data_IF_903784158811
#
_entry.id   IF_903784158811
#
_cell.length_a   1.000
_cell.length_b   1.000
_cell.length_c   1.000
_cell.angle_alpha   90.00
_cell.angle_beta   90.00
_cell.angle_gamma   90.00
#
_symmetry.space_group_name_H-M   'P 1'
#
loop_
_entity.id
_entity.type
_entity.pdbx_description
1 polymer ?
#
# COMPACT_ATOMS: atom_id res chain seq x y z
N UNK A 1 48.41 13.41 29.58
CA UNK A 1 49.06 12.16 30.11
C UNK A 1 49.48 12.25 31.57
N UNK A 2 48.45 11.42 32.43
CA UNK A 2 49.14 9.29 32.12
C UNK A 2 48.14 9.14 33.48
N UNK A 3 47.40 8.22 33.17
CA UNK A 3 47.98 7.03 33.44
C UNK A 3 48.38 6.43 34.82
N UNK A 4 48.34 5.39 35.65
CA UNK A 4 47.20 4.36 35.67
C UNK A 4 47.53 3.84 37.10
N UNK A 5 46.39 3.34 37.73
CA UNK A 5 46.73 1.32 37.70
C UNK A 5 46.65 1.02 39.23
N UNK A 6 46.25 -0.15 39.35
CA UNK A 6 46.18 -0.89 40.28
C UNK A 6 44.31 -1.53 40.74
N UNK A 7 44.05 -2.14 41.13
CA UNK A 7 43.88 -3.75 41.02
C UNK A 7 42.86 -4.34 41.92
N UNK A 8 42.40 -6.09 41.59
CA UNK A 8 41.81 -6.73 42.50
C UNK A 8 40.00 -6.90 42.26
N UNK A 9 39.48 -7.89 41.67
CA UNK A 9 39.12 -9.41 42.58
C UNK A 9 38.16 -9.53 43.07
N UNK A 10 37.67 -10.09 43.04
CA UNK A 10 37.10 -12.23 42.72
C UNK A 10 35.97 -11.86 41.96
N UNK A 11 35.73 -13.45 41.96
CA UNK A 11 34.97 -14.19 40.76
C UNK A 11 33.50 -14.31 41.53
N UNK A 12 32.21 -14.69 40.68
CA UNK A 12 31.30 -16.07 40.48
C UNK A 12 30.48 -16.19 39.08
N UNK A 13 30.44 -17.32 38.73
CA UNK A 13 30.46 -17.65 37.82
C UNK A 13 28.64 -18.53 37.34
N UNK A 14 28.37 -18.59 36.52
CA UNK A 14 26.90 -19.80 36.06
C UNK A 14 26.04 -18.45 35.25
N UNK A 15 26.08 -18.81 33.70
CA UNK A 15 24.88 -19.45 33.10
C UNK A 15 23.17 -18.60 33.26
N UNK A 16 23.34 -17.49 31.97
CA UNK A 16 21.55 -17.35 31.83
C UNK A 16 21.40 -16.75 30.15
N UNK A 17 21.77 -18.07 29.27
CA UNK A 17 21.21 -18.18 28.11
C UNK A 17 19.96 -17.63 28.16
N UNK A 18 19.20 -17.14 26.79
CA UNK A 18 18.07 -17.06 26.92
C UNK A 18 17.49 -15.85 27.27
N UNK A 19 17.90 -14.87 27.12
CA UNK A 19 16.69 -13.67 26.55
C UNK A 19 17.55 -12.18 25.85
N UNK A 20 17.22 -11.32 25.35
CA UNK A 20 17.67 -10.82 23.77
C UNK A 20 18.07 -11.13 22.40
N UNK A 21 17.07 -11.52 21.78
CA UNK A 21 16.83 -11.59 20.43
C UNK A 21 15.83 -10.96 19.42
N UNK A 22 15.31 -10.48 20.32
CA UNK A 22 13.96 -9.13 19.63
C UNK A 22 14.05 -7.96 19.38
N UNK A 23 15.47 -7.02 20.46
CA UNK A 23 15.55 -6.00 20.23
C UNK A 23 16.02 -5.11 18.92
N UNK A 24 16.90 -6.16 18.11
CA UNK A 24 17.75 -5.74 16.95
C UNK A 24 17.20 -5.64 15.92
N UNK A 25 15.79 -6.53 15.64
CA UNK A 25 14.39 -6.13 14.52
C UNK A 25 13.82 -4.80 14.52
N UNK A 26 13.53 -4.26 15.55
CA UNK A 26 12.81 -3.42 16.24
C UNK A 26 13.53 -2.08 16.03
N UNK A 27 15.00 -2.18 16.60
CA UNK A 27 16.16 -1.29 16.31
C UNK A 27 16.79 -0.57 14.54
N UNK A 28 16.39 -1.70 13.94
CA UNK A 28 16.66 -1.54 12.38
C UNK A 28 15.26 -0.78 11.76
N UNK A 29 13.88 -1.48 12.37
CA UNK A 29 12.77 -0.36 11.93
C UNK A 29 12.79 0.75 12.16
N UNK A 30 13.08 1.30 13.28
CA UNK A 30 13.27 2.80 13.67
C UNK A 30 14.33 3.80 13.20
N UNK A 31 15.68 2.85 13.21
CA UNK A 31 16.95 3.42 12.49
C UNK A 31 16.94 4.11 10.89
N UNK A 32 15.61 3.34 10.09
CA UNK A 32 15.98 3.47 8.73
C UNK A 32 15.24 4.77 8.15
N UNK A 33 14.11 5.87 8.90
CA UNK A 33 14.33 7.24 8.38
C UNK A 33 14.61 8.03 8.13
N UNK A 34 15.37 7.74 7.17
CA UNK A 34 16.26 8.57 5.86
C UNK A 34 15.08 9.31 5.12
N UNK A 35 14.50 10.81 5.54
CA UNK A 35 13.87 11.11 4.75
C UNK A 35 12.31 11.22 4.84
N UNK A 36 11.68 11.51 6.05
CA UNK A 36 10.24 11.76 5.76
C UNK A 36 9.92 13.03 5.88
N UNK A 37 9.77 13.72 4.95
CA UNK A 37 9.11 15.08 5.05
C UNK A 37 7.21 14.43 4.97
N UNK A 38 6.54 15.14 5.70
CA UNK A 38 5.23 15.03 5.94
C UNK A 38 4.68 15.74 4.76
N UNK A 39 4.37 14.86 3.77
CA UNK A 39 3.35 15.02 2.35
C UNK A 39 1.83 15.37 3.58
N UNK A 40 1.01 16.47 3.54
CA UNK A 40 0.45 16.66 4.04
C UNK A 40 -1.33 16.57 2.80
N UNK A 41 -0.98 16.01 2.29
CA UNK A 41 -2.69 15.65 0.92
C UNK A 41 -3.49 14.75 1.58
N UNK A 42 -4.86 15.76 1.98
CA UNK A 42 -6.13 14.79 2.27
C UNK A 42 -6.37 13.45 2.06
N UNK A 43 -5.84 12.74 2.51
CA UNK A 43 -6.28 11.05 2.04
C UNK A 43 -7.43 10.64 2.49
N UNK A 44 -7.81 11.37 3.67
CA UNK A 44 -9.38 10.97 3.87
C UNK A 44 -10.03 11.87 3.44
N UNK A 45 -10.39 12.52 2.50
CA UNK A 45 -11.51 12.86 1.76
C UNK A 45 -12.42 11.65 1.52
N UNK A 46 -13.63 12.12 2.00
CA UNK A 46 -15.14 11.11 1.67
C UNK A 46 -15.32 11.77 -0.04
N UNK A 47 -15.96 10.68 -0.34
CA UNK A 47 -17.06 10.97 -1.71
C UNK A 47 -17.91 11.87 -1.82
N UNK A 48 -17.73 12.69 -2.26
CA UNK A 48 -19.06 14.11 -2.63
C UNK A 48 -20.34 13.12 -3.35
N UNK A 49 -20.14 12.53 -4.11
CA UNK A 49 -21.03 12.24 -5.16
C UNK A 49 -21.40 10.83 -4.33
N UNK A 50 -21.35 10.23 -3.25
CA UNK A 50 -21.80 8.80 -2.45
C UNK A 50 -22.20 9.72 -1.44
N UNK A 51 -23.31 8.38 -1.38
CA UNK A 51 -24.27 8.64 0.37
C UNK A 51 -24.02 7.61 0.51
N UNK A 52 -22.89 7.89 1.43
CA UNK A 52 -23.00 6.91 3.00
C UNK A 52 -23.82 6.79 4.00
N UNK A 53 -25.02 6.66 3.59
CA UNK A 53 -26.35 6.21 4.52
C UNK A 53 -26.84 4.99 3.51
N UNK A 54 -26.22 4.93 2.40
CA UNK A 54 -26.82 3.80 1.53
C UNK A 54 -26.12 2.33 1.73
N UNK A 55 -26.73 1.76 1.70
CA UNK A 55 -26.22 0.45 1.46
C UNK A 55 -24.61 0.11 0.46
N UNK A 56 -24.10 -0.69 0.88
CA UNK A 56 -22.87 -0.30 0.04
C UNK A 56 -21.91 -1.22 0.76
N UNK A 57 -20.60 -1.59 0.05
CA UNK A 57 -18.99 -1.94 0.39
C UNK A 57 -17.61 -1.13 0.54
N UNK A 58 -17.25 -0.80 1.36
CA UNK A 58 -16.10 0.23 1.58
C UNK A 58 -14.99 -0.34 2.24
N UNK A 59 -13.82 -0.66 1.15
CA UNK A 59 -12.41 -0.86 2.52
C UNK A 59 -12.17 0.31 2.90
N UNK A 60 -11.71 0.18 4.27
CA UNK A 60 -11.07 1.45 5.08
C UNK A 60 -9.68 1.05 5.67
N UNK A 61 -9.29 2.36 5.84
CA UNK A 61 -8.29 1.79 6.86
C UNK A 61 -7.78 3.37 7.90
N UNK A 62 -7.33 2.50 8.59
CA UNK A 62 -7.45 3.20 9.85
C UNK A 62 -5.53 3.45 10.06
N UNK A 63 -5.33 4.57 10.52
CA UNK A 63 -3.98 4.58 10.52
C UNK A 63 -3.56 4.75 12.16
N UNK A 64 -2.58 4.06 12.65
CA UNK A 64 -2.11 4.43 14.01
C UNK A 64 -1.94 5.30 14.45
N UNK A 65 -2.03 5.94 15.82
CA UNK A 65 -1.10 6.84 16.52
C UNK A 65 -0.06 6.80 16.55
N UNK A 66 0.88 7.61 15.89
CA UNK A 66 2.27 7.79 16.17
C UNK A 66 3.17 7.24 17.24
N UNK A 67 2.37 7.62 18.21
CA UNK A 67 2.81 7.36 19.63
C UNK A 67 2.32 6.61 20.10
N UNK A 68 1.61 5.48 19.49
CA UNK A 68 1.20 3.82 20.19
C UNK A 68 2.00 3.31 20.12
N UNK A 69 2.37 2.37 20.66
CA UNK A 69 3.25 0.80 20.01
C UNK A 69 2.47 0.05 18.96
N UNK A 70 3.38 -0.96 17.94
CA UNK A 70 2.16 -1.47 16.88
C UNK A 70 1.51 -2.00 17.36
N UNK A 71 0.28 -2.20 16.74
CA UNK A 71 -0.84 -3.25 16.56
C UNK A 71 -0.85 -4.42 16.21
N UNK A 72 0.61 -4.96 15.54
CA UNK A 72 1.05 -6.16 15.64
C UNK A 72 2.79 -6.10 14.95
N UNK A 73 3.11 -7.57 14.68
CA UNK A 73 4.45 -7.89 14.46
C UNK A 73 3.80 -8.95 13.19
N UNK A 74 4.75 -8.55 11.94
CA UNK A 74 4.50 -8.92 10.90
C UNK A 74 5.08 -10.47 11.19
N UNK A 75 4.83 -11.48 11.05
CA UNK A 75 5.52 -12.95 11.18
C UNK A 75 5.38 -13.68 9.80
N UNK A 76 5.59 -14.96 10.15
CA UNK A 76 5.91 -16.28 9.01
C UNK A 76 6.93 -16.06 8.14
N UNK A 77 7.10 -16.75 6.98
CA UNK A 77 8.00 -17.23 5.98
C UNK A 77 7.62 -17.09 4.36
N UNK A 78 8.49 -16.54 3.84
CA UNK A 78 7.81 -16.19 2.35
C UNK A 78 7.29 -17.67 1.14
N UNK A 79 7.91 -18.50 1.55
CA UNK A 79 7.62 -19.58 1.20
C UNK A 79 7.36 -20.71 1.79
N UNK A 80 7.05 -21.02 2.35
CA UNK A 80 6.53 -21.81 3.48
C UNK A 80 5.03 -21.73 3.98
N UNK A 81 4.36 -22.66 3.05
CA UNK A 81 2.54 -22.96 3.15
C UNK A 81 2.08 -23.28 4.37
N UNK A 82 3.12 -23.64 5.62
CA UNK A 82 2.37 -24.00 6.77
C UNK A 82 2.90 -22.96 7.57
N UNK A 83 3.48 -21.61 7.46
CA UNK A 83 3.85 -20.80 8.13
C UNK A 83 4.26 -19.66 7.03
N UNK A 84 2.58 -19.58 6.33
CA UNK A 84 2.47 -18.30 5.60
C UNK A 84 2.69 -17.01 6.43
N UNK A 85 2.84 -16.23 5.87
CA UNK A 85 3.08 -14.85 6.01
C UNK A 85 2.20 -13.98 7.00
N UNK A 86 1.94 -13.81 8.19
CA UNK A 86 0.55 -13.10 9.00
C UNK A 86 0.73 -12.07 10.03
N UNK A 87 0.15 -11.76 10.64
CA UNK A 87 0.03 -10.24 11.46
C UNK A 87 -0.04 -11.33 13.49
N UNK A 88 1.03 -11.12 14.06
CA UNK A 88 1.11 -11.42 15.39
C UNK A 88 0.40 -10.35 16.46
N UNK A 89 -0.94 -10.37 16.66
CA UNK A 89 -1.95 -9.20 17.35
C UNK A 89 -0.28 -8.49 18.97
N UNK A 90 -0.41 -7.54 18.85
CA UNK A 90 -0.04 -6.78 20.22
C UNK A 90 -1.47 -6.98 21.09
N UNK A 91 -1.25 -6.12 22.34
CA UNK A 91 -2.58 -6.12 22.88
C UNK A 91 -3.25 -4.97 22.65
N UNK A 92 -3.03 -3.96 21.84
CA UNK A 92 -3.76 -3.21 21.47
C UNK A 92 -4.22 -3.93 19.84
N UNK A 93 -3.45 -4.48 19.24
CA UNK A 93 -4.08 -5.31 18.19
C UNK A 93 -4.69 -6.39 18.53
N UNK A 94 -5.29 -6.83 19.67
CA UNK A 94 -6.64 -7.71 20.28
C UNK A 94 -7.69 -7.08 20.85
N UNK A 95 -7.76 -6.10 20.95
CA UNK A 95 -8.39 -5.55 21.13
C UNK A 95 -9.16 -4.84 19.57
N UNK A 96 -8.13 -4.60 19.28
CA UNK A 96 -9.12 -4.22 17.69
C UNK A 96 -9.56 -4.83 16.78
N UNK A 97 -9.30 -6.50 17.06
CA UNK A 97 -9.29 -7.28 16.02
C UNK A 97 -10.68 -8.36 16.94
N UNK A 98 -10.92 -7.81 18.21
CA UNK A 98 -11.67 -8.11 18.86
C UNK A 98 -13.19 -7.52 18.00
N UNK A 99 -12.96 -6.12 18.35
CA UNK A 99 -13.94 -4.80 18.17
C UNK A 99 -14.44 -5.16 16.69
N UNK A 100 -13.48 -5.22 15.72
CA UNK A 100 -13.85 -5.37 14.56
C UNK A 100 -15.12 -6.83 14.38
N UNK A 101 -14.43 -7.60 14.79
CA UNK A 101 -15.31 -9.12 14.61
C UNK A 101 -16.92 -8.64 15.22
N UNK A 102 -16.68 -8.17 16.70
CA UNK A 102 -17.94 -7.94 17.45
C UNK A 102 -19.07 -6.88 16.49
N UNK A 103 -18.14 -6.37 14.82
CA UNK A 103 -19.51 -5.76 14.17
C UNK A 103 -20.68 -6.58 13.75
N UNK A 104 -20.02 -7.79 13.33
CA UNK A 104 -20.89 -9.33 12.66
C UNK A 104 -22.11 -9.08 13.53
N UNK A 105 -22.12 -8.78 15.03
CA UNK A 105 -23.17 -9.01 15.86
C UNK A 105 -24.50 -8.07 15.85
N UNK A 106 -23.81 -6.74 14.84
CA UNK A 106 -24.88 -5.37 14.87
C UNK A 106 -25.10 -5.46 13.38
N UNK A 107 -26.55 -5.45 13.20
CA UNK A 107 -27.58 -4.97 11.96
C UNK A 107 -27.09 -3.64 11.88
N UNK A 108 -27.29 -3.32 10.60
CA UNK A 108 -27.09 -4.08 9.47
C UNK A 108 -25.69 -4.06 8.64
N UNK A 109 -24.61 -4.04 9.70
CA UNK A 109 -23.41 -4.35 9.30
C UNK A 109 -23.03 -6.01 9.32
N UNK A 110 -21.59 -5.97 8.05
CA UNK A 110 -20.96 -7.32 8.07
C UNK A 110 -19.42 -6.89 7.75
N UNK A 111 -18.57 -7.80 8.15
CA UNK A 111 -17.50 -7.35 7.63
C UNK A 111 -17.13 -8.21 6.95
N UNK A 112 -16.35 -8.28 6.01
CA UNK A 112 -16.05 -9.40 5.11
C UNK A 112 -14.66 -10.14 5.03
N UNK A 113 -13.76 -9.10 5.20
CA UNK A 113 -12.09 -9.26 5.84
C UNK A 113 -11.70 -7.95 7.09
N UNK A 114 -10.77 -8.42 6.97
CA UNK A 114 -9.44 -7.15 7.98
C UNK A 114 -8.67 -7.92 8.11
N UNK A 115 -7.35 -7.07 8.28
CA UNK A 115 -6.20 -6.78 8.88
C UNK A 115 -5.23 -6.05 10.16
N UNK A 116 -5.36 -6.48 11.03
CA UNK A 116 -4.55 -5.60 11.59
C UNK A 116 -2.84 -5.88 11.73
N UNK A 117 -2.35 -4.57 10.62
CA UNK A 117 -1.19 -4.44 10.50
C UNK A 117 -0.35 -3.59 11.75
N UNK A 118 1.17 -3.31 11.69
CA UNK A 118 1.87 -2.68 12.47
C UNK A 118 1.19 -1.38 12.97
N UNK A 119 1.09 -0.52 11.67
CA UNK A 119 1.06 0.94 11.86
C UNK A 119 -0.48 1.24 11.04
N UNK A 120 -1.07 0.18 11.04
CA UNK A 120 -2.55 0.63 10.55
C UNK A 120 -3.83 -0.67 10.27
N UNK A 121 -5.03 -0.58 9.57
CA UNK A 121 -6.23 -1.35 9.91
C UNK A 121 -6.70 -1.78 8.60
N UNK A 122 -6.79 -2.43 8.10
CA UNK A 122 -7.79 -2.66 6.81
C UNK A 122 -9.08 -3.15 7.35
N UNK A 123 -10.32 -2.61 6.54
CA UNK A 123 -11.34 -3.71 7.29
C UNK A 123 -12.14 -3.30 5.83
N UNK A 124 -12.65 -4.33 5.26
CA UNK A 124 -13.76 -4.38 4.03
C UNK A 124 -14.93 -4.40 5.00
N UNK A 125 -15.61 -3.27 5.06
CA UNK A 125 -17.00 -3.31 5.85
C UNK A 125 -18.31 -3.13 4.75
N UNK A 126 -18.86 -4.27 4.76
CA UNK A 126 -20.54 -3.96 4.21
C UNK A 126 -21.33 -3.32 5.05
N UNK A 127 -22.37 -2.42 4.59
CA UNK A 127 -23.57 -2.19 4.90
C UNK A 127 -25.10 -2.48 4.27
N UNK A 128 -26.28 -3.57 4.77
CA UNK A 128 -26.42 -4.12 4.16
C UNK A 128 -28.04 -3.34 3.59
N UNK A 129 -28.67 -2.05 4.84
CA UNK A 129 -29.48 -1.03 4.93
C UNK A 129 -29.14 0.14 5.25
N UNK A 130 -29.80 1.30 4.64
CA UNK A 130 -29.91 2.09 4.99
C UNK A 130 -29.71 2.48 6.61
N UNK A 131 -28.24 3.33 6.30
CA UNK A 131 -28.29 3.88 7.73
C UNK A 131 -28.73 5.09 8.53
N UNK A 132 -29.12 5.05 9.79
CA UNK A 132 -29.51 6.62 10.24
C UNK A 132 -28.52 7.58 10.12
N UNK A 133 -26.99 7.52 10.38
CA UNK A 133 -26.43 8.49 10.46
C UNK A 133 -25.14 7.73 9.50
N UNK A 134 -24.37 8.43 8.68
CA UNK A 134 -23.45 8.62 7.64
C UNK A 134 -22.61 7.52 8.44
N UNK A 135 -21.89 6.50 7.43
CA UNK A 135 -21.02 5.06 7.50
C UNK A 135 -19.53 5.71 8.41
N UNK A 136 -19.06 7.05 8.33
CA UNK A 136 -17.79 7.43 9.27
C UNK A 136 -18.58 7.47 10.62
N UNK A 137 -19.67 7.63 10.77
CA UNK A 137 -19.48 7.94 12.10
C UNK A 137 -19.58 6.46 13.23
N UNK A 138 -20.63 5.35 12.25
CA UNK A 138 -19.84 3.98 13.10
C UNK A 138 -18.23 3.44 13.46
N UNK A 139 -17.82 4.38 11.97
CA UNK A 139 -16.07 3.96 12.07
C UNK A 139 -15.48 4.53 12.99
N UNK A 140 -16.01 6.19 13.06
CA UNK A 140 -15.93 7.19 14.25
C UNK A 140 -16.08 6.21 16.06
N UNK A 141 -17.11 5.66 15.80
CA UNK A 141 -17.37 4.22 16.89
C UNK A 141 -16.81 3.31 17.45
N UNK A 142 -16.24 2.67 15.97
CA UNK A 142 -15.26 1.81 16.43
C UNK A 142 -14.07 2.27 17.03
N UNK A 143 -13.64 3.58 16.43
CA UNK A 143 -12.09 4.06 17.09
C UNK A 143 -11.80 4.48 18.24
N UNK A 144 -13.40 5.28 18.68
CA UNK A 144 -13.33 5.45 20.55
C UNK A 144 -14.13 4.53 20.92
N UNK A 145 -14.70 3.67 20.40
CA UNK A 145 -14.66 2.13 21.53
C UNK A 145 -13.38 1.12 21.82
N UNK A 146 -12.86 1.48 20.87
CA UNK A 146 -11.12 0.73 20.75
C UNK A 146 -10.38 1.74 21.86
N UNK A 147 -10.31 3.09 21.70
CA UNK A 147 -9.64 3.78 22.41
C UNK A 147 -9.71 3.54 23.88
N UNK A 148 -11.16 3.64 24.04
CA UNK A 148 -12.22 3.56 25.73
C UNK A 148 -11.59 2.62 26.37
N UNK A 149 -11.50 1.14 25.70
CA UNK A 149 -10.75 -0.04 26.06
C UNK A 149 -9.58 0.12 26.62
N UNK A 150 -8.64 0.32 25.48
CA UNK A 150 -7.22 0.53 25.87
C UNK A 150 -7.18 1.53 26.62
N UNK A 151 -7.41 2.38 27.27
CA UNK A 151 -7.24 3.56 28.34
C UNK A 151 -7.70 2.97 29.44
N UNK A 152 -8.44 2.00 29.83
CA UNK A 152 -8.94 1.88 30.72
C UNK A 152 -7.83 0.32 30.97
N UNK A 153 -8.08 -0.09 30.72
CA UNK A 153 -7.35 -1.97 30.81
C UNK A 153 -5.72 -1.62 30.34
N UNK A 154 -4.90 -0.44 30.19
CA UNK A 154 -4.18 -0.48 29.63
C UNK A 154 -2.85 0.86 30.13
N UNK A 155 -3.94 1.93 31.27
CA UNK A 155 -3.55 3.11 31.82
C UNK A 155 -2.46 3.90 30.81
N UNK A 156 -3.21 3.70 29.64
CA UNK A 156 -2.78 4.71 28.62
C UNK A 156 -3.99 5.81 28.36
N UNK A 157 -2.72 7.38 27.98
CA UNK A 157 -3.89 8.48 27.87
C UNK A 157 -3.93 8.47 26.55
N UNK A 158 -3.41 7.89 25.68
CA UNK A 158 -3.39 8.44 24.16
C UNK A 158 -4.25 7.53 23.11
N UNK A 159 -4.70 8.16 22.20
CA UNK A 159 -5.54 8.12 21.43
C UNK A 159 -4.84 6.39 20.62
N UNK A 160 -5.68 5.20 19.89
CA UNK A 160 -5.42 4.55 19.67
C UNK A 160 -4.50 5.08 18.00
N UNK A 161 -5.58 6.07 17.69
CA UNK A 161 -5.65 6.04 16.07
C UNK A 161 -5.27 7.41 15.74
N UNK A 162 -4.86 7.78 14.98
CA UNK A 162 -4.99 9.02 14.05
C UNK A 162 -6.41 9.56 14.02
N UNK A 163 -6.26 10.75 13.74
CA UNK A 163 -7.72 11.68 13.40
C UNK A 163 -8.58 11.30 11.82
N UNK A 164 -9.69 11.05 11.63
CA UNK A 164 -10.47 10.38 9.82
C UNK A 164 -9.93 9.16 9.47
N UNK A 165 -9.98 9.06 8.92
CA UNK A 165 -9.91 7.96 8.07
C UNK A 165 -10.09 7.47 7.00
N UNK A 166 -9.06 6.63 5.83
CA UNK A 166 -9.10 6.66 4.30
C UNK A 166 -10.83 5.83 4.15
N UNK A 167 -11.42 6.16 2.86
CA UNK A 167 -12.47 4.39 2.50
C UNK A 167 -11.99 4.48 1.12
N UNK A 168 -12.50 3.43 0.93
CA UNK A 168 -12.22 3.04 -0.84
C UNK A 168 -13.91 2.38 -0.99
N UNK A 169 -15.13 2.68 -2.23
CA UNK A 169 -16.02 2.12 -2.19
C UNK A 169 -16.22 1.05 -3.60
N UNK A 170 -16.41 0.27 -3.07
CA UNK A 170 -16.77 -1.10 -4.06
C UNK A 170 -18.11 -0.67 -4.83
N UNK A 171 -17.53 -0.84 -6.16
CA UNK A 171 -18.55 -0.57 -7.17
C UNK A 171 -19.43 -2.04 -7.35
N UNK A 172 -18.61 -3.05 -7.69
CA UNK A 172 -19.21 -4.32 -8.21
C UNK A 172 -18.62 -5.39 -6.96
N UNK A 173 -18.76 -6.76 -7.57
CA UNK A 173 -18.19 -7.69 -6.52
C UNK A 173 -16.96 -7.98 -7.26
N UNK A 174 -16.01 -7.62 -8.18
CA UNK A 174 -15.09 -8.04 -9.09
C UNK A 174 -13.90 -7.23 -8.15
N UNK A 175 -14.44 -5.74 -8.06
CA UNK A 175 -13.53 -4.64 -6.89
C UNK A 175 -13.69 -5.04 -5.44
N UNK A 176 -14.65 -5.67 -4.97
CA UNK A 176 -14.81 -5.88 -3.97
C UNK A 176 -13.79 -7.42 -3.57
N UNK A 177 -13.79 -8.25 -4.50
CA UNK A 177 -12.83 -9.50 -4.11
C UNK A 177 -11.47 -8.86 -4.80
N UNK A 178 -11.03 -8.01 -5.27
CA UNK A 178 -10.20 -6.95 -5.57
C UNK A 178 -9.61 -6.52 -4.43
N UNK A 179 -10.34 -6.02 -3.10
CA UNK A 179 -9.85 -6.09 -2.22
C UNK A 179 -9.35 -6.86 -0.80
N UNK A 180 -10.92 -7.84 -0.83
CA UNK A 180 -10.38 -9.34 -0.44
C UNK A 180 -8.67 -9.64 -0.56
N UNK A 181 -8.70 -9.72 -1.53
CA UNK A 181 -7.21 -9.99 -1.81
C UNK A 181 -6.10 -9.07 -1.44
N UNK A 182 -6.60 -8.08 -1.54
CA UNK A 182 -5.36 -7.05 -1.15
C UNK A 182 -4.89 -6.98 0.48
N UNK A 183 -6.17 -7.39 1.15
CA UNK A 183 -6.24 -7.35 2.38
C UNK A 183 -5.30 -8.67 2.99
N UNK A 184 -5.98 -9.72 2.38
CA UNK A 184 -5.30 -11.20 2.78
C UNK A 184 -3.63 -11.10 2.55
N UNK A 185 -3.19 -10.12 1.27
CA UNK A 185 -1.74 -10.17 0.49
C UNK A 185 -1.44 -9.35 1.30
N UNK A 186 -2.05 -8.73 2.49
CA UNK A 186 -0.86 -7.29 2.97
C UNK A 186 0.03 -7.78 3.87
N UNK A 187 0.02 -8.96 4.88
CA UNK A 187 1.33 -9.20 5.68
C UNK A 187 2.19 -9.65 4.73
N UNK A 188 2.41 -10.90 3.74
CA UNK A 188 3.05 -10.89 2.74
C UNK A 188 3.77 -9.85 2.02
N UNK A 189 3.12 -9.01 1.26
CA UNK A 189 3.51 -7.89 1.18
C UNK A 189 4.46 -7.18 1.64
N UNK A 190 4.56 -6.74 3.14
CA UNK A 190 4.98 -6.29 3.94
C UNK A 190 6.37 -6.92 4.23
N UNK A 191 6.37 -8.56 4.35
CA UNK A 191 7.47 -9.11 4.60
C UNK A 191 8.55 -8.75 3.47
N UNK A 192 7.86 -8.79 2.12
CA UNK A 192 8.32 -9.09 1.03
C UNK A 192 9.18 -7.69 1.14
N UNK A 193 8.64 -6.60 1.69
CA UNK A 193 9.29 -5.43 1.53
C UNK A 193 10.60 -5.16 2.40
N UNK A 194 10.53 -6.24 3.63
CA UNK A 194 10.82 -5.95 4.84
C UNK A 194 12.64 -6.86 4.72
N UNK A 195 11.93 -8.33 3.73
CA UNK A 195 13.61 -8.92 3.53
C UNK A 195 13.74 -8.63 2.17
N UNK A 196 13.47 -8.21 1.50
CA UNK A 196 14.05 -8.33 0.10
C UNK A 196 14.10 -6.47 -0.93
N UNK A 197 14.22 -5.48 -0.01
CA UNK A 197 14.43 -3.93 -0.32
C UNK A 197 15.32 -4.33 -1.55
N UNK A 198 16.00 -4.81 -2.02
CA UNK A 198 16.43 -5.14 -3.26
C UNK A 198 16.15 -5.69 -4.36
N UNK A 199 14.82 -5.89 -4.37
CA UNK A 199 13.64 -6.32 -5.04
C UNK A 199 13.43 -5.06 -5.76
N UNK A 200 13.31 -4.16 -5.17
CA UNK A 200 12.59 -2.59 -5.51
C UNK A 200 13.53 -1.28 -5.66
N UNK A 201 14.64 -1.64 -5.64
CA UNK A 201 15.94 -0.87 -6.15
C UNK A 201 16.37 -1.09 -7.13
N UNK A 202 16.29 -2.25 -7.92
CA UNK A 202 17.08 -2.58 -9.42
C UNK A 202 16.02 -3.06 -10.41
N UNK A 203 16.48 -2.70 -11.61
CA UNK A 203 15.59 -3.00 -12.42
C UNK A 203 15.28 -5.01 -12.54
N UNK A 204 14.46 -5.47 -12.44
CA UNK A 204 14.10 -6.85 -12.30
C UNK A 204 13.04 -7.37 -13.69
N UNK A 205 12.88 -8.20 -14.11
CA UNK A 205 11.79 -9.11 -14.78
C UNK A 205 10.59 -10.00 -14.45
N UNK A 206 9.39 -9.34 -14.62
CA UNK A 206 8.37 -9.98 -14.63
C UNK A 206 7.36 -10.30 -15.45
N UNK A 207 6.69 -11.55 -15.04
CA UNK A 207 5.74 -11.79 -15.71
C UNK A 207 4.81 -12.17 -15.54
N UNK A 208 4.10 -10.87 -16.28
CA UNK A 208 2.18 -10.57 -15.73
C UNK A 208 1.46 -11.58 -16.93
N UNK A 209 0.77 -12.97 -16.50
CA UNK A 209 0.25 -13.80 -17.49
C UNK A 209 1.00 -14.06 -18.95
N UNK A 210 1.13 -13.53 -20.09
CA UNK A 210 1.49 -14.15 -21.20
C UNK A 210 2.82 -12.91 -21.36
N UNK A 211 3.05 -12.23 -20.73
CA UNK A 211 3.76 -10.60 -21.18
C UNK A 211 5.18 -11.18 -19.96
N UNK A 212 6.27 -11.10 -20.48
CA UNK A 212 7.38 -10.29 -20.02
C UNK A 212 7.93 -8.80 -19.60
N UNK A 213 8.16 -8.15 -18.93
CA UNK A 213 8.23 -7.07 -19.22
C UNK A 213 9.57 -6.42 -17.94
N UNK A 214 10.31 -5.70 -18.30
CA UNK A 214 11.04 -4.95 -17.07
C UNK A 214 10.48 -4.12 -16.19
N UNK A 215 10.75 -4.28 -14.86
CA UNK A 215 10.30 -3.47 -14.13
C UNK A 215 11.36 -2.54 -13.23
N UNK A 216 11.34 -1.41 -12.59
CA UNK A 216 12.32 -0.78 -11.82
C UNK A 216 11.33 -0.03 -10.79
N UNK A 217 11.44 -0.06 -9.24
CA UNK A 217 10.74 0.57 -8.41
C UNK A 217 9.63 -0.22 -7.61
N UNK A 218 8.61 0.00 -7.10
CA UNK A 218 8.08 -0.73 -6.31
C UNK A 218 6.78 -1.33 -7.18
N UNK A 219 7.04 -2.67 -7.88
CA UNK A 219 6.23 -3.83 -8.55
C UNK A 219 5.08 -4.36 -8.15
N UNK A 220 5.22 -4.05 -6.83
CA UNK A 220 3.76 -4.31 -5.88
C UNK A 220 2.52 -3.99 -5.89
N UNK A 221 2.96 -2.21 -6.67
CA UNK A 221 1.56 -1.36 -7.12
C UNK A 221 0.92 -1.60 -8.32
N UNK A 222 1.58 -2.89 -9.09
CA UNK A 222 0.93 -3.96 -9.99
C UNK A 222 -0.27 -4.77 -9.77
N UNK A 223 -0.45 -4.63 -8.18
CA UNK A 223 -1.40 -5.72 -7.40
C UNK A 223 -2.13 -4.40 -6.50
N UNK A 224 -2.09 -3.15 -6.71
CA UNK A 224 -3.06 -2.14 -5.84
C UNK A 224 -4.77 -2.57 -6.41
N UNK A 225 -5.70 -2.38 -5.53
CA UNK A 225 -7.07 -2.90 -5.85
C UNK A 225 -7.47 -1.71 -7.10
N UNK A 226 -6.85 -0.34 -6.94
CA UNK A 226 -7.15 0.50 -7.34
C UNK A 226 -6.15 1.64 -8.77
N UNK A 227 -6.33 1.00 -9.94
CA UNK A 227 -5.27 1.17 -10.91
C UNK A 227 -6.37 2.21 -11.62
N UNK A 228 -6.19 3.35 -12.00
CA UNK A 228 -6.97 3.47 -13.02
C UNK A 228 -5.75 4.05 -13.98
N UNK A 229 -5.85 4.40 -15.94
CA UNK A 229 -5.62 4.45 -16.80
C UNK A 229 -5.50 6.04 -17.02
N UNK A 230 -4.21 6.70 -16.96
CA UNK A 230 -4.19 8.11 -17.47
C UNK A 230 -3.67 8.35 -18.78
N UNK A 231 -4.72 7.74 -19.76
CA UNK A 231 -4.60 7.95 -20.71
C UNK A 231 -6.12 9.07 -21.45
N UNK A 232 -5.34 10.63 -21.83
CA UNK A 232 -5.64 11.06 -22.52
C UNK A 232 -6.16 10.95 -23.80
N UNK A 233 -7.76 11.01 -24.31
CA UNK A 233 -7.67 10.72 -25.96
C UNK A 233 -8.98 11.52 -26.27
N UNK A 234 -8.21 12.29 -27.29
CA UNK A 234 -9.80 13.36 -28.35
C UNK A 234 -10.57 12.47 -28.76
N UNK A 235 -10.33 11.20 -29.11
CA UNK A 235 -11.54 10.30 -29.91
C UNK A 235 -11.95 9.83 -28.07
N UNK A 236 -12.22 9.89 -27.43
CA UNK A 236 -13.35 9.38 -26.57
C UNK A 236 -14.51 10.23 -26.71
N UNK A 237 -15.47 9.53 -26.54
CA UNK A 237 -17.09 9.89 -26.64
C UNK A 237 -17.09 11.12 -25.13
N UNK A 238 -17.66 11.84 -25.24
CA UNK A 238 -18.13 12.55 -23.83
C UNK A 238 -18.86 11.47 -22.52
N UNK A 239 -19.09 10.42 -22.90
CA UNK A 239 -19.47 9.61 -22.03
C UNK A 239 -17.81 8.83 -21.46
N UNK A 240 -17.18 8.37 -22.83
CA UNK A 240 -15.79 7.75 -22.05
C UNK A 240 -15.12 8.99 -21.44
N UNK A 241 -15.04 10.01 -21.87
CA UNK A 241 -14.24 10.76 -20.93
C UNK A 241 -14.48 10.90 -19.37
N UNK A 242 -15.62 11.25 -19.15
CA UNK A 242 -16.12 11.05 -18.04
C UNK A 242 -15.87 9.86 -17.37
N UNK A 243 -16.56 8.30 -17.97
CA UNK A 243 -16.15 7.53 -17.14
C UNK A 243 -14.39 7.44 -17.25
N UNK A 244 -13.60 7.62 -17.60
CA UNK A 244 -12.22 7.44 -17.03
C UNK A 244 -11.81 8.86 -16.40
N UNK A 245 -12.29 9.97 -16.50
CA UNK A 245 -11.99 11.04 -15.48
C UNK A 245 -12.60 10.38 -14.12
N UNK A 246 -13.44 9.64 -14.00
CA UNK A 246 -13.93 9.26 -12.74
C UNK A 246 -13.35 8.69 -12.28
N UNK A 247 -12.67 7.20 -12.43
CA UNK A 247 -11.78 6.35 -12.08
C UNK A 247 -10.56 6.97 -11.82
N UNK A 248 -10.10 8.07 -12.38
CA UNK A 248 -8.59 9.06 -12.18
C UNK A 248 -9.24 9.64 -10.91
N UNK A 249 -10.22 10.58 -10.77
CA UNK A 249 -10.21 11.12 -9.72
C UNK A 249 -10.79 10.11 -8.61
N UNK A 250 -10.92 8.74 -8.29
CA UNK A 250 -11.25 8.40 -7.32
C UNK A 250 -9.81 7.77 -7.05
N UNK A 251 -8.82 7.06 -8.04
CA UNK A 251 -7.67 6.79 -8.10
C UNK A 251 -6.94 8.01 -6.85
N UNK A 252 -7.26 8.96 -7.36
CA UNK A 252 -6.47 9.62 -6.19
C UNK A 252 -6.67 10.61 -5.26
N UNK A 253 -8.44 10.43 -4.64
CA UNK A 253 -9.06 10.45 -3.84
C UNK A 253 -8.69 9.69 -3.01
N UNK A 254 -8.44 8.50 -3.16
CA UNK A 254 -7.92 7.30 -2.61
C UNK A 254 -6.86 6.49 -2.30
N UNK A 255 -5.51 7.36 -2.90
CA UNK A 255 -4.27 7.47 -3.06
C UNK A 255 -3.80 6.18 -3.73
N UNK A 256 -4.83 5.61 -4.92
CA UNK A 256 -4.37 4.57 -5.87
C UNK A 256 -3.40 4.93 -6.63
N UNK A 257 -3.28 3.87 -7.78
CA UNK A 257 -2.62 4.00 -8.66
C UNK A 257 -3.01 4.75 -10.24
N UNK A 258 -1.83 5.80 -10.38
CA UNK A 258 -2.49 6.30 -12.20
C UNK A 258 -1.20 5.09 -12.71
N UNK A 259 -1.44 4.71 -13.88
CA UNK A 259 -0.87 3.99 -15.24
C UNK A 259 -1.05 4.71 -16.79
N UNK A 260 0.37 4.97 -16.90
CA UNK A 260 0.55 6.07 -18.45
C UNK A 260 1.90 5.92 -18.67
N UNK A 261 2.15 5.84 -19.65
CA UNK A 261 3.60 6.32 -20.26
C UNK A 261 3.80 7.99 -20.17
N UNK A 262 2.80 8.78 -19.56
CA UNK A 262 2.70 10.44 -18.99
C UNK A 262 4.01 10.86 -20.45
N UNK A 263 3.26 10.92 -21.53
CA UNK A 263 4.10 11.59 -23.20
C UNK A 263 3.24 12.87 -23.54
N UNK A 264 2.00 13.17 -23.15
CA UNK A 264 1.68 14.34 -23.53
C UNK A 264 1.70 15.47 -22.42
N UNK A 265 1.36 16.75 -22.69
CA UNK A 265 1.35 17.66 -21.54
C UNK A 265 0.05 17.28 -21.01
N UNK A 266 -0.87 16.59 -21.12
CA UNK A 266 -1.95 16.63 -20.43
C UNK A 266 -1.94 15.59 -19.17
N UNK A 267 -1.65 14.25 -19.72
CA UNK A 267 -0.76 13.04 -18.70
C UNK A 267 -0.05 13.66 -18.26
N UNK A 268 1.48 14.56 -18.14
CA UNK A 268 2.26 14.76 -17.19
C UNK A 268 1.36 16.18 -16.21
N UNK A 269 0.42 17.10 -16.73
CA UNK A 269 -0.01 17.28 -15.43
C UNK A 269 -0.87 16.87 -14.59
N UNK A 270 -1.00 15.48 -15.08
CA UNK A 270 -2.23 15.09 -14.27
C UNK A 270 -1.71 13.82 -13.05
N UNK A 271 -0.39 13.74 -13.76
CA UNK A 271 0.81 13.02 -13.17
C UNK A 271 0.92 13.65 -11.75
N UNK A 272 1.24 14.68 -12.26
CA UNK A 272 1.96 15.81 -11.21
C UNK A 272 0.82 16.01 -10.28
N UNK A 273 -0.44 16.47 -10.71
CA UNK A 273 -1.08 16.24 -9.44
C UNK A 273 -1.30 14.60 -8.28
N UNK A 274 -1.60 14.12 -9.04
CA UNK A 274 -1.63 12.52 -8.31
C UNK A 274 -0.50 12.48 -7.45
N UNK A 275 0.99 13.32 -7.99
CA UNK A 275 1.59 13.01 -6.66
C UNK A 275 1.48 13.88 -5.77
N UNK A 276 1.21 15.00 -6.11
CA UNK A 276 1.12 16.53 -5.15
C UNK A 276 0.41 15.79 -4.11
N UNK A 277 -0.94 14.90 -4.72
CA UNK A 277 -2.23 14.45 -3.95
C UNK A 277 -2.05 13.21 -3.10
N UNK A 278 -0.73 12.54 -3.24
CA UNK A 278 -0.05 11.55 -2.40
C UNK A 278 -0.66 10.04 -3.21
N UNK A 279 -0.97 10.08 -3.96
CA UNK A 279 -1.39 8.56 -5.40
C UNK A 279 -0.30 8.34 -5.67
N UNK A 280 0.02 6.98 -6.28
CA UNK A 280 1.09 6.36 -6.33
C UNK A 280 1.20 6.29 -8.09
N UNK A 281 1.66 6.00 -9.14
CA UNK A 281 2.03 6.06 -10.59
C UNK A 281 3.52 4.69 -11.06
N UNK A 282 2.97 4.45 -11.89
CA UNK A 282 3.07 3.17 -12.84
C UNK A 282 3.63 3.94 -14.16
N UNK A 283 4.73 4.17 -14.33
CA UNK A 283 5.33 4.73 -15.84
C UNK A 283 5.63 3.77 -16.73
N UNK A 284 5.17 3.90 -17.92
CA UNK A 284 5.20 2.63 -18.91
C UNK A 284 6.33 3.64 -19.86
N UNK A 285 7.59 3.21 -19.37
CA UNK A 285 8.67 3.87 -20.45
C UNK A 285 8.77 3.51 -21.91
N UNK A 286 9.18 4.26 -22.32
CA UNK A 286 8.56 3.94 -24.12
C UNK A 286 9.73 3.34 -24.46
N UNK A 287 10.72 3.63 -24.17
CA UNK A 287 12.02 3.59 -24.54
C UNK A 287 12.39 1.96 -23.80
N UNK A 288 11.58 0.67 -23.12
CA UNK A 288 12.26 0.01 -22.47
C UNK A 288 12.85 0.14 -21.16
N UNK A 289 13.27 -0.71 -20.36
CA UNK A 289 14.30 -0.65 -19.35
C UNK A 289 15.37 -1.25 -19.70
N UNK A 290 16.83 -1.00 -19.39
CA UNK A 290 17.84 -1.73 -19.95
C UNK A 290 18.31 -2.27 -17.84
N UNK A 291 19.50 -3.38 -18.23
CA UNK A 291 20.15 -3.64 -16.66
C UNK A 291 20.70 -2.59 -16.23
N UNK A 292 21.58 -1.20 -16.48
CA UNK A 292 22.14 -0.13 -15.86
C UNK A 292 20.35 0.97 -15.52
N UNK A 293 19.39 0.91 -16.02
CA UNK A 293 18.36 1.79 -15.95
C UNK A 293 17.87 2.11 -14.33
N UNK A 294 18.17 3.61 -14.18
CA UNK A 294 17.56 4.31 -13.42
C UNK A 294 16.85 5.58 -13.57
N UNK A 295 15.37 5.38 -12.75
CA UNK A 295 14.93 6.75 -12.94
C UNK A 295 15.89 8.08 -12.45
N UNK A 296 15.00 9.08 -12.76
CA UNK A 296 16.02 10.73 -12.38
C UNK A 296 15.34 11.16 -11.53
N UNK A 297 15.77 12.31 -10.89
CA UNK A 297 15.14 13.45 -9.85
C UNK A 297 14.19 12.94 -9.28
N UNK A 298 12.70 13.39 -9.51
CA UNK A 298 11.61 13.52 -8.42
C UNK A 298 10.99 11.67 -8.73
N UNK A 299 11.14 10.68 -9.65
CA UNK A 299 10.90 9.83 -10.18
C UNK A 299 11.62 8.54 -9.17
N UNK A 300 12.84 9.02 -9.12
CA UNK A 300 13.87 8.41 -8.03
C UNK A 300 13.52 8.42 -6.76
N UNK A 301 13.24 9.34 -5.97
CA UNK A 301 12.58 9.79 -4.80
C UNK A 301 11.33 9.15 -4.30
N UNK A 302 10.33 8.81 -5.28
CA UNK A 302 8.93 8.56 -5.68
C UNK A 302 9.19 6.60 -5.44
N UNK A 303 10.44 5.95 -6.09
CA UNK A 303 10.73 4.59 -5.93
C UNK A 303 11.24 4.33 -4.99
N UNK A 304 12.09 5.22 -4.10
CA UNK A 304 12.30 4.86 -2.94
C UNK A 304 11.77 4.98 -1.66
N UNK A 305 10.41 5.90 -1.75
CA UNK A 305 9.16 6.08 -1.03
C UNK A 305 8.43 4.94 -1.35
N UNK A 306 8.77 4.14 -2.66
CA UNK A 306 7.94 2.78 -2.71
C UNK A 306 6.30 3.54 -3.08
N UNK A 307 6.04 4.83 -3.96
CA UNK A 307 5.03 5.45 -4.64
C UNK A 307 5.22 5.84 -6.26
N UNK A 308 6.03 4.76 -6.24
CA UNK A 308 6.69 4.68 -8.10
C UNK A 308 6.90 3.64 -8.41
N UNK A 309 6.54 3.00 -9.81
CA UNK A 309 7.22 1.58 -10.56
C UNK A 309 7.28 2.73 -11.88
N UNK A 310 8.50 1.83 -12.29
CA UNK A 310 9.10 2.23 -14.12
C UNK A 310 8.50 0.66 -14.37
N UNK A 311 7.81 0.17 -15.87
CA UNK A 311 7.87 -1.16 -16.25
C UNK A 311 7.96 -0.52 -18.22
N UNK A 312 8.31 -1.53 -18.45
CA UNK A 312 8.84 -1.34 -20.16
C UNK A 312 8.66 -2.66 -20.49
N UNK A 313 9.18 -3.05 -21.93
CA UNK A 313 9.85 -4.12 -22.66
C UNK A 313 10.65 -4.21 -22.28
N UNK A 314 11.94 -5.16 -22.58
CA UNK A 314 12.60 -5.59 -22.25
C UNK A 314 13.98 -5.32 -23.61
N UNK A 315 14.99 -4.70 -22.75
CA UNK A 315 16.05 -3.67 -23.83
C UNK A 315 17.34 -4.56 -23.66
N UNK A 316 17.31 -4.83 -24.69
CA UNK A 316 19.05 -5.32 -24.82
C UNK A 316 20.38 -4.77 -25.09
N UNK A 317 20.00 -3.51 -26.22
CA UNK A 317 20.42 -2.78 -26.75
C UNK A 317 20.39 -0.98 -26.91
N UNK A 318 21.21 -0.04 -26.52
CA UNK A 318 21.10 1.21 -25.88
C UNK A 318 20.19 2.13 -27.20
N UNK A 319 20.31 1.86 -28.69
CA UNK A 319 19.63 2.54 -29.74
C UNK A 319 18.75 2.87 -29.16
N UNK A 320 17.62 3.83 -29.49
CA UNK A 320 16.66 3.94 -29.33
C UNK A 320 16.14 4.18 -30.33
N UNK A 321 15.01 3.80 -30.83
CA UNK A 321 13.95 3.84 -32.15
C UNK A 321 13.40 5.05 -32.16
N UNK A 322 13.15 5.77 -33.08
CA UNK A 322 12.17 6.66 -33.86
C UNK A 322 10.69 6.03 -33.21
N UNK A 323 9.77 6.07 -32.09
CA UNK A 323 8.63 5.79 -32.13
C UNK A 323 7.75 6.68 -33.00
N UNK A 324 7.10 5.98 -33.98
CA UNK A 324 5.77 6.82 -34.39
C UNK A 324 4.63 6.71 -33.99
N UNK A 325 3.61 6.87 -34.10
CA UNK A 325 1.84 6.99 -33.58
C UNK A 325 1.73 5.61 -33.05
N UNK A 326 1.81 4.65 -33.77
CA UNK A 326 1.41 3.27 -33.60
C UNK A 326 1.82 2.66 -32.42
N UNK A 327 3.33 2.52 -31.94
CA UNK A 327 3.91 2.63 -30.66
C UNK A 327 3.34 3.51 -29.49
N UNK A 328 2.99 4.64 -29.52
CA UNK A 328 2.39 5.67 -28.92
C UNK A 328 1.20 5.17 -28.29
N UNK A 329 0.65 4.33 -29.10
CA UNK A 329 -0.93 3.61 -29.33
C UNK A 329 -0.83 2.41 -28.54
N UNK A 330 -0.18 1.67 -28.83
CA UNK A 330 0.64 0.33 -28.30
C UNK A 330 0.90 0.35 -26.39
N UNK A 331 1.67 1.68 -26.32
CA UNK A 331 1.82 2.22 -24.70
C UNK A 331 0.30 2.62 -23.77
N UNK A 332 -0.61 2.81 -24.47
CA UNK A 332 -2.05 3.35 -24.36
C UNK A 332 -2.66 2.41 -24.02
N UNK A 333 -2.78 1.43 -25.09
CA UNK A 333 -3.45 0.04 -24.75
C UNK A 333 -2.77 -1.28 -23.55
N UNK A 334 -1.20 -0.88 -22.93
CA UNK A 334 -0.42 -1.43 -22.31
C UNK A 334 -0.75 -0.81 -20.78
N UNK A 335 -1.59 0.42 -20.61
CA UNK A 335 -2.01 1.23 -19.50
C UNK A 335 -3.22 0.75 -19.51
N UNK A 336 -4.27 0.79 -20.22
CA UNK A 336 -5.38 0.05 -20.22
C UNK A 336 -5.60 -1.17 -19.77
N UNK A 337 -4.33 -1.99 -20.13
CA UNK A 337 -4.57 -3.41 -20.27
C UNK A 337 -3.84 -4.04 -19.11
N UNK A 338 -2.46 -2.99 -18.08
CA UNK A 338 -1.84 -3.14 -16.61
C UNK A 338 -3.34 -2.77 -15.47
N UNK A 339 -4.26 -1.83 -16.25
CA UNK A 339 -5.31 -0.98 -15.08
C UNK A 339 -6.69 -2.31 -15.32
N UNK A 340 -6.38 -3.16 -16.26
CA UNK A 340 -7.84 -4.19 -15.58
C UNK A 340 -7.49 -5.19 -15.25
N UNK A 341 -6.09 -5.50 -15.21
CA UNK A 341 -5.68 -6.99 -14.43
C UNK A 341 -4.77 -6.83 -13.21
N UNK A 342 -5.16 -5.70 -12.33
CA UNK A 342 -4.89 -5.99 -10.86
C UNK A 342 -4.84 -6.94 -10.18
N UNK A 343 -4.18 -7.49 -9.58
CA UNK A 343 -3.87 -8.92 -8.71
C UNK A 343 -3.66 -9.94 -9.09
N UNK A 344 -3.61 -9.51 -10.50
CA UNK A 344 -2.85 -11.08 -11.24
C UNK A 344 -1.74 -12.22 -11.04
N UNK A 345 -1.31 -12.85 -11.27
CA UNK A 345 -0.29 -13.87 -10.74
C UNK A 345 0.53 -13.25 -11.82
N UNK A 346 1.59 -13.08 -10.74
CA UNK A 346 2.55 -11.97 -11.11
C UNK A 346 3.98 -12.70 -10.66
N UNK A 347 4.67 -13.66 -11.08
CA UNK A 347 5.99 -14.40 -11.23
C UNK A 347 7.34 -13.53 -11.54
N UNK A 348 7.87 -12.79 -10.56
CA UNK A 348 9.53 -12.48 -10.70
C UNK A 348 10.50 -13.59 -11.32
N UNK A 349 10.62 -13.17 -12.36
CA UNK A 349 11.97 -13.77 -13.35
C UNK A 349 13.45 -13.82 -12.43
N UNK A 350 14.20 -14.65 -12.66
CA UNK A 350 15.59 -14.58 -11.73
C UNK A 350 15.94 -14.31 -10.71
N UNK A 351 14.99 -14.64 -9.58
CA UNK A 351 15.29 -14.45 -8.31
C UNK A 351 15.41 -15.86 -7.86
N UNK A 352 16.83 -16.03 -7.88
CA UNK A 352 17.42 -17.58 -7.14
C UNK A 352 17.70 -17.02 -5.92
#
# INVERSE_FOLDING_TARGET
>A
MSESQFYCKEHFSHSKEAFCREEGLYKLYVEQRLFYRPLCPHNCRRAVWHNYKAPGRYLITINKNPLIAPFSTVCGELRNVANEPYCHLSASGVIIDRLIRDINLIEPFEVENHVVMPDHVHILWRVKDWLPKDFGYYVGLLKSRCTKIWREEYQQEESLFMPKFNDKISFDDVMTERFNRYISDNPRRRLTVMLHPELFNRARQVRILDRVMDVFGNFQLLKHPIIAPAVVSSRYSPEQKRAVESLIEEAIRTQGVLVSPFISAAEKALMKRAIDEGASIIRIVADGIGPKYKPAGLEFDLCSQGRCLHIGEHRLSAHVEKKGRAEFLALNRLAHWIASHPAERMLLLGSR
#
